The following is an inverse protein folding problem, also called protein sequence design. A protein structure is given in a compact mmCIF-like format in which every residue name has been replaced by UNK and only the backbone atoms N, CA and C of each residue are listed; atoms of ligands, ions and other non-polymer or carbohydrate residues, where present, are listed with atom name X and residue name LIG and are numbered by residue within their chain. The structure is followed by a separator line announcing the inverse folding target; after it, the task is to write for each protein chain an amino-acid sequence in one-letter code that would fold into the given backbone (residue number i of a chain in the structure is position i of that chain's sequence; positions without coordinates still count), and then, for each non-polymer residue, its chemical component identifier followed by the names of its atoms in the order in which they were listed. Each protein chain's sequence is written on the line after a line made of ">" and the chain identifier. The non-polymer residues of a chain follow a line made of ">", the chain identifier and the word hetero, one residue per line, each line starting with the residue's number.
data_IF_967470140195
#
_entry.id   IF_967470140195
#
_cell.length_a   1.000
_cell.length_b   1.000
_cell.length_c   1.000
_cell.angle_alpha   90.00
_cell.angle_beta   90.00
_cell.angle_gamma   90.00
#
_symmetry.space_group_name_H-M   'P 1'
#
loop_
_entity.id
_entity.type
_entity.pdbx_description
1 polymer ?
#
# COMPACT_ATOMS: atom_id res chain seq x y z
N UNK A 1 10.80 34.81 60.82
CA UNK A 1 12.06 34.07 60.67
C UNK A 1 11.72 32.83 59.16
N UNK A 2 11.59 32.99 58.08
CA UNK A 2 12.22 33.85 56.76
C UNK A 2 13.68 33.22 56.49
N UNK A 3 13.98 32.93 55.74
CA UNK A 3 13.89 32.82 54.33
C UNK A 3 14.09 31.14 53.95
N UNK A 4 12.87 31.02 52.74
CA UNK A 4 12.93 29.92 51.61
C UNK A 4 13.73 29.98 50.53
N UNK A 5 14.23 29.80 50.13
CA UNK A 5 15.69 29.99 48.83
C UNK A 5 14.62 29.27 47.59
N UNK A 6 14.04 30.23 47.24
CA UNK A 6 14.32 30.65 45.59
C UNK A 6 14.83 29.27 44.61
N UNK A 7 14.04 28.88 43.67
CA UNK A 7 13.78 29.16 42.24
C UNK A 7 14.64 28.37 41.43
N UNK A 8 14.41 27.82 40.71
CA UNK A 8 14.82 27.61 39.28
C UNK A 8 14.00 27.08 38.54
N UNK A 9 13.16 27.76 37.24
CA UNK A 9 12.49 27.41 36.59
C UNK A 9 13.30 26.32 35.64
N UNK A 10 12.93 25.72 35.18
CA UNK A 10 13.25 25.23 34.04
C UNK A 10 11.95 24.74 32.94
N UNK A 11 11.87 25.53 32.38
CA UNK A 11 11.13 25.48 31.17
C UNK A 11 11.95 24.47 30.12
N UNK A 12 11.94 23.58 29.84
CA UNK A 12 12.06 22.42 28.89
C UNK A 12 10.83 22.55 28.03
N UNK A 13 10.68 23.19 27.13
CA UNK A 13 9.97 23.17 25.66
C UNK A 13 11.08 22.44 25.14
N UNK A 14 11.00 21.17 24.58
CA UNK A 14 11.92 20.20 24.18
C UNK A 14 10.82 19.88 23.33
N UNK A 15 11.45 20.67 21.49
CA UNK A 15 10.52 20.88 20.57
C UNK A 15 9.91 19.47 20.16
N UNK A 16 8.23 20.04 20.27
CA UNK A 16 7.22 19.12 19.54
C UNK A 16 8.08 18.54 18.20
N UNK A 17 8.83 17.95 17.86
CA UNK A 17 9.06 17.74 16.50
C UNK A 17 7.48 17.44 15.76
N UNK A 18 7.29 18.25 14.91
CA UNK A 18 6.02 18.09 14.33
C UNK A 18 6.29 17.77 12.68
N UNK A 19 7.20 16.71 13.17
CA UNK A 19 7.22 15.50 12.02
C UNK A 19 5.53 14.59 12.01
N UNK A 20 4.79 15.37 11.76
CA UNK A 20 3.43 14.58 11.17
C UNK A 20 4.26 13.77 10.26
N UNK A 21 3.99 12.63 10.95
CA UNK A 21 4.32 11.49 10.65
C UNK A 21 3.51 11.44 9.13
N UNK A 22 4.52 11.29 8.08
CA UNK A 22 3.90 10.70 6.72
C UNK A 22 3.95 9.09 7.28
N UNK A 23 2.26 8.42 7.65
CA UNK A 23 2.59 7.31 8.01
C UNK A 23 2.47 6.66 6.44
N UNK A 24 3.41 5.60 6.56
CA UNK A 24 3.59 5.23 4.99
C UNK A 24 2.41 4.85 4.24
N UNK A 25 1.82 5.18 3.01
CA UNK A 25 0.40 4.78 2.98
C UNK A 25 0.15 3.50 2.96
N UNK A 26 -1.06 2.99 3.72
CA UNK A 26 -1.18 1.12 3.55
C UNK A 26 -0.60 0.49 2.27
N UNK A 27 0.34 -0.60 2.66
CA UNK A 27 0.28 -1.28 1.43
C UNK A 27 -1.23 -2.07 0.81
N UNK A 28 -0.50 -1.74 -0.98
CA UNK A 28 -1.23 -2.15 -2.01
C UNK A 28 -2.31 -3.20 -1.57
N UNK A 29 -3.61 -3.58 -2.17
CA UNK A 29 -3.88 -5.09 -2.02
C UNK A 29 -4.08 -6.02 -3.18
N UNK A 30 -3.73 -6.75 -3.48
CA UNK A 30 -3.90 -7.69 -4.71
C UNK A 30 -5.35 -8.56 -4.52
N UNK A 31 -5.86 -8.20 -5.88
CA UNK A 31 -6.55 -9.35 -6.58
C UNK A 31 -6.54 -9.90 -7.56
N UNK A 32 -7.59 -11.10 -7.92
CA UNK A 32 -7.62 -11.58 -9.14
C UNK A 32 -8.79 -12.27 -9.50
N UNK A 33 -9.56 -11.72 -10.27
CA UNK A 33 -10.70 -12.17 -10.97
C UNK A 33 -10.74 -12.79 -12.21
N UNK A 34 -11.59 -13.73 -12.24
CA UNK A 34 -11.99 -14.54 -13.55
C UNK A 34 -12.83 -14.25 -14.64
N UNK A 35 -12.79 -13.75 -15.74
CA UNK A 35 -13.98 -12.50 -16.46
C UNK A 35 -14.19 -13.82 -17.62
N UNK A 36 -14.75 -13.94 -18.49
CA UNK A 36 -15.39 -15.07 -19.70
C UNK A 36 -14.93 -14.54 -20.67
N UNK A 37 -14.69 -12.98 -20.79
CA UNK A 37 -13.74 -12.68 -22.08
C UNK A 37 -13.12 -10.59 -21.45
N UNK A 38 -11.96 -11.04 -22.30
CA UNK A 38 -11.14 -9.26 -22.31
C UNK A 38 -11.34 -8.66 -23.18
N UNK A 39 -11.14 -7.80 -23.57
CA UNK A 39 -10.99 -6.82 -24.98
C UNK A 39 -9.68 -7.22 -25.86
N UNK A 40 -9.88 -7.14 -27.04
CA UNK A 40 -8.97 -7.55 -28.09
C UNK A 40 -8.09 -8.70 -27.95
N UNK A 41 -9.08 -9.95 -27.08
CA UNK A 41 -8.27 -11.34 -26.78
C UNK A 41 -7.30 -11.37 -25.92
N UNK A 42 -6.94 -10.01 -24.80
CA UNK A 42 -6.14 -10.42 -24.14
C UNK A 42 -6.41 -11.55 -23.02
N UNK A 43 -5.62 -12.17 -22.63
CA UNK A 43 -5.52 -12.90 -21.74
C UNK A 43 -5.78 -12.45 -19.96
N UNK A 44 -5.01 -11.33 -20.31
CA UNK A 44 -5.06 -10.48 -18.83
C UNK A 44 -5.32 -9.58 -19.15
N UNK A 45 -5.45 -8.69 -17.90
CA UNK A 45 -5.66 -6.75 -17.82
C UNK A 45 -5.73 -6.07 -16.24
N UNK A 46 -4.64 -5.69 -16.34
CA UNK A 46 -4.43 -5.20 -14.74
C UNK A 46 -5.29 -3.75 -14.69
N UNK A 47 -6.08 -3.37 -13.46
CA UNK A 47 -7.02 -2.21 -13.36
C UNK A 47 -6.41 -2.25 -12.17
N UNK A 48 -5.81 -0.90 -12.13
CA UNK A 48 -5.28 -0.38 -10.54
C UNK A 48 -6.48 0.77 -10.06
N UNK A 49 -6.26 1.26 -8.67
CA UNK A 49 -7.51 2.22 -7.91
C UNK A 49 -6.03 2.58 -6.79
N UNK A 50 -6.31 3.32 -6.30
CA UNK A 50 -5.55 4.13 -5.33
C UNK A 50 -5.35 2.65 -3.90
N UNK A 51 -4.42 1.79 -3.61
CA UNK A 51 -4.35 1.01 -2.54
C UNK A 51 -5.21 0.08 -2.80
N UNK A 52 -5.53 -0.46 -4.35
CA UNK A 52 -5.66 -1.55 -4.89
C UNK A 52 -5.00 -1.77 -6.09
N UNK A 53 -4.60 -3.20 -6.27
CA UNK A 53 -4.57 -3.55 -7.66
C UNK A 53 -5.38 -5.16 -8.55
N UNK A 54 -5.80 -5.26 -9.06
CA UNK A 54 -6.83 -6.19 -9.77
C UNK A 54 -6.24 -6.62 -11.12
N UNK A 55 -6.28 -7.79 -10.92
CA UNK A 55 -5.81 -8.13 -12.42
C UNK A 55 -6.99 -9.15 -13.09
N UNK A 56 -7.59 -9.02 -14.18
CA UNK A 56 -8.68 -9.57 -14.54
C UNK A 56 -8.33 -10.34 -15.49
N UNK A 57 -8.51 -12.25 -15.59
CA UNK A 57 -8.00 -12.71 -15.90
C UNK A 57 -9.01 -13.94 -16.78
N UNK A 58 -8.97 -13.45 -17.99
CA UNK A 58 -9.85 -14.47 -18.85
C UNK A 58 -9.75 -15.55 -18.70
N UNK A 59 -11.04 -16.32 -18.12
CA UNK A 59 -10.85 -18.27 -17.47
C UNK A 59 -10.81 -19.36 -18.70
N UNK A 60 -10.82 -18.51 -19.93
CA UNK A 60 -10.77 -19.74 -20.89
C UNK A 60 -8.96 -19.58 -21.78
N UNK A 61 -8.21 -18.40 -21.29
CA UNK A 61 -6.97 -17.90 -21.85
C UNK A 61 -6.09 -18.93 -20.55
N UNK A 62 -6.56 -18.48 -19.14
CA UNK A 62 -5.53 -18.77 -18.33
C UNK A 62 -5.59 -20.01 -17.79
N UNK A 63 -5.23 -21.00 -17.40
CA UNK A 63 -5.17 -22.54 -16.49
C UNK A 63 -5.36 -21.88 -14.98
N UNK A 64 -5.94 -22.99 -14.73
CA UNK A 64 -5.73 -23.02 -13.07
C UNK A 64 -4.49 -23.04 -12.11
N UNK A 65 -3.56 -23.86 -12.99
CA UNK A 65 -2.41 -23.86 -12.04
C UNK A 65 -1.80 -22.54 -12.81
N UNK A 66 -1.37 -21.39 -13.59
CA UNK A 66 -1.08 -20.24 -14.19
C UNK A 66 -1.99 -18.99 -12.89
N UNK A 67 -2.97 -19.37 -12.83
CA UNK A 67 -4.24 -18.57 -11.94
C UNK A 67 -3.39 -18.64 -10.14
N UNK A 68 -2.89 -19.98 -9.56
CA UNK A 68 -2.63 -20.18 -8.56
C UNK A 68 -1.32 -19.66 -8.22
N UNK A 69 -0.04 -19.67 -9.89
CA UNK A 69 1.28 -19.54 -9.46
C UNK A 69 1.34 -17.89 -9.74
N UNK A 70 0.56 -17.14 -10.90
CA UNK A 70 0.73 -16.05 -10.74
C UNK A 70 -0.39 -14.82 -9.27
N UNK A 71 -1.11 -15.52 -9.19
CA UNK A 71 -2.15 -15.34 -7.33
C UNK A 71 -0.89 -15.54 -6.16
N UNK A 72 -0.08 -15.98 -6.26
CA UNK A 72 0.94 -16.48 -4.95
C UNK A 72 2.03 -15.56 -5.09
N UNK A 73 2.53 -15.13 -6.26
CA UNK A 73 3.77 -14.53 -7.15
C UNK A 73 3.32 -13.18 -6.41
N UNK A 74 2.41 -12.54 -7.37
CA UNK A 74 1.62 -11.12 -7.07
C UNK A 74 1.15 -10.90 -5.74
N UNK A 75 0.70 -11.59 -5.13
CA UNK A 75 0.19 -11.45 -3.82
C UNK A 75 1.55 -11.00 -2.88
N UNK A 76 2.50 -12.32 -3.06
CA UNK A 76 4.07 -11.69 -2.02
C UNK A 76 4.83 -10.28 -2.78
N UNK A 77 4.61 -10.29 -3.73
CA UNK A 77 5.38 -8.85 -4.47
C UNK A 77 5.04 -7.55 -3.94
N UNK A 78 3.50 -8.00 -3.82
CA UNK A 78 2.39 -6.71 -3.12
C UNK A 78 2.68 -6.41 -1.75
N UNK A 79 2.98 -7.55 -1.28
CA UNK A 79 2.63 -7.88 0.35
C UNK A 79 4.18 -7.41 0.77
N UNK A 80 5.13 -7.65 -0.05
CA UNK A 80 6.33 -7.19 0.35
C UNK A 80 6.98 -5.89 0.12
N UNK A 81 6.32 -5.06 -0.33
CA UNK A 81 6.32 -3.63 -0.40
C UNK A 81 7.14 -3.29 -2.24
N UNK A 82 7.30 -4.29 -2.82
CA UNK A 82 7.78 -4.03 -3.93
C UNK A 82 6.93 -3.76 -5.02
N UNK A 83 5.58 -3.43 -5.18
CA UNK A 83 5.02 -2.90 -5.65
C UNK A 83 4.63 -1.14 -5.21
N UNK A 84 5.12 -0.54 -6.32
CA UNK A 84 4.15 0.94 -5.45
C UNK A 84 3.56 1.13 -6.88
N UNK A 85 1.85 1.91 -6.36
CA UNK A 85 1.76 2.50 -7.30
C UNK A 85 1.94 4.34 -7.47
N UNK A 86 2.28 4.89 -8.58
CA UNK A 86 2.77 6.40 -8.91
C UNK A 86 0.90 6.78 -9.64
N UNK A 87 0.87 7.66 -8.58
CA UNK A 87 -0.28 8.91 -9.06
C UNK A 87 -0.02 10.23 -9.49
N UNK A 88 -0.05 10.71 -10.37
CA UNK A 88 -0.19 12.05 -11.00
C UNK A 88 -1.08 12.54 -9.94
N UNK A 89 -0.64 14.00 -9.37
CA UNK A 89 -0.96 14.95 -8.56
C UNK A 89 -1.00 14.31 -7.21
N UNK A 90 -0.12 13.56 -6.80
CA UNK A 90 -0.13 13.16 -5.52
C UNK A 90 1.21 13.52 -5.02
#
# INVERSE_FOLDING_TARGET
>A
MADGENTEREARTEGQDDSRGEQPDPPAEFHMELVDSLPGGRAVMGVEQEGTFTWLADRHHVSRQAREELLDQLTRIVREGWWTQNWHGR
#
